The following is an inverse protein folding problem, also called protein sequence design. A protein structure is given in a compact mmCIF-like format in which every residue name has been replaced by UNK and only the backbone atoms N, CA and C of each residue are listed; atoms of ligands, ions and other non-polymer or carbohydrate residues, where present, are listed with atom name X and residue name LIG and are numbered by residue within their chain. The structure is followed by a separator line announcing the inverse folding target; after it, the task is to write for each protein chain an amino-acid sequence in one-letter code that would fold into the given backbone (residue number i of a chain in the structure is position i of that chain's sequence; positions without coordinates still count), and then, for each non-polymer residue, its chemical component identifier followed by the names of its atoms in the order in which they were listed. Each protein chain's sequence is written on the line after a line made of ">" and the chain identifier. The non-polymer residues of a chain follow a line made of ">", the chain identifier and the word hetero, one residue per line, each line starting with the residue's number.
data_IF_005941960060
#
_entry.id   IF_005941960060
#
_cell.length_a   1.000
_cell.length_b   1.000
_cell.length_c   1.000
_cell.angle_alpha   90.00
_cell.angle_beta   90.00
_cell.angle_gamma   90.00
#
_symmetry.space_group_name_H-M   'P 1'
#
loop_
_entity.id
_entity.type
_entity.pdbx_description
1 polymer ?
#
# COMPACT_ATOMS: atom_id res chain seq x y z
N UNK A 1 -27.56 22.31 -17.30
CA UNK A 1 -26.28 21.22 -16.15
C UNK A 1 -27.00 19.94 -16.03
N UNK A 2 -26.15 18.79 -16.91
CA UNK A 2 -27.43 17.49 -16.53
C UNK A 2 -26.39 16.73 -15.21
N UNK A 3 -27.54 15.71 -14.58
CA UNK A 3 -26.67 15.25 -13.30
C UNK A 3 -26.89 13.61 -14.13
N UNK A 4 -25.85 13.22 -14.15
CA UNK A 4 -25.37 12.26 -14.58
C UNK A 4 -26.13 10.98 -13.35
N UNK A 5 -27.21 10.40 -13.95
CA UNK A 5 -27.99 9.50 -13.60
C UNK A 5 -27.08 7.89 -13.57
N UNK A 6 -26.59 7.36 -12.44
CA UNK A 6 -25.48 6.03 -12.65
C UNK A 6 -26.60 4.92 -12.21
N UNK A 7 -26.64 3.74 -13.30
CA UNK A 7 -27.40 2.85 -13.30
C UNK A 7 -26.66 1.82 -12.80
N UNK A 8 -27.29 0.60 -11.98
CA UNK A 8 -26.93 -0.51 -11.04
C UNK A 8 -25.86 -1.16 -11.94
N UNK A 9 -24.69 -1.61 -12.44
CA UNK A 9 -24.09 -2.29 -13.27
C UNK A 9 -23.21 -1.60 -14.16
N UNK A 10 -23.09 -0.03 -13.88
CA UNK A 10 -21.76 0.64 -14.76
C UNK A 10 -20.82 0.60 -14.52
N UNK A 11 -19.81 -0.13 -14.68
CA UNK A 11 -18.51 -0.50 -14.51
C UNK A 11 -17.42 0.72 -15.33
N UNK A 12 -16.81 1.62 -14.30
CA UNK A 12 -15.93 2.13 -14.72
C UNK A 12 -14.68 1.42 -14.78
N UNK A 13 -13.97 1.30 -16.10
CA UNK A 13 -12.89 0.72 -16.90
C UNK A 13 -12.03 2.38 -16.12
N UNK A 14 -11.30 1.91 -15.80
CA UNK A 14 -9.50 2.97 -15.43
C UNK A 14 -8.29 2.35 -15.63
N UNK A 15 -7.73 2.15 -16.93
CA UNK A 15 -6.41 1.85 -17.54
C UNK A 15 -5.33 2.49 -16.45
N UNK A 16 -4.46 2.06 -16.17
CA UNK A 16 -3.29 2.82 -14.92
C UNK A 16 -2.26 2.37 -16.12
N UNK A 17 -1.54 3.54 -17.27
CA UNK A 17 0.05 3.15 -17.56
C UNK A 17 0.94 3.12 -16.32
N UNK A 18 1.99 2.18 -15.91
CA UNK A 18 2.77 2.33 -15.23
C UNK A 18 3.59 3.32 -15.04
N UNK A 19 4.33 3.35 -16.27
CA UNK A 19 5.29 4.29 -16.86
C UNK A 19 4.54 6.09 -16.24
N UNK A 20 3.35 6.07 -16.46
CA UNK A 20 2.80 7.39 -16.00
C UNK A 20 2.82 7.63 -14.96
N UNK A 21 2.24 6.09 -13.87
CA UNK A 21 1.92 6.55 -12.91
C UNK A 21 3.13 6.74 -12.29
N UNK A 22 4.20 6.27 -12.53
CA UNK A 22 5.48 6.45 -11.76
C UNK A 22 6.54 7.75 -11.81
N UNK A 23 5.88 8.04 -13.08
CA UNK A 23 6.42 9.52 -13.43
C UNK A 23 5.78 10.69 -12.39
N UNK A 24 4.33 10.53 -12.22
CA UNK A 24 3.39 11.12 -11.58
C UNK A 24 3.64 11.46 -10.30
N UNK A 25 4.30 10.03 -9.57
CA UNK A 25 4.88 9.97 -8.07
C UNK A 25 5.64 10.53 -7.52
N UNK A 26 6.60 10.53 -9.21
CA UNK A 26 8.22 11.15 -8.99
C UNK A 26 9.18 10.05 -8.18
N UNK A 27 8.99 9.04 -8.43
CA UNK A 27 9.57 7.55 -7.71
C UNK A 27 10.47 7.22 -8.69
N UNK A 28 11.33 6.14 -8.53
CA UNK A 28 11.64 5.19 -9.33
C UNK A 28 10.67 3.63 -9.16
N UNK A 29 10.83 3.05 -10.26
CA UNK A 29 10.29 1.48 -9.90
C UNK A 29 10.63 0.95 -9.35
N UNK A 30 11.96 0.41 -8.55
CA UNK A 30 12.51 0.32 -7.26
C UNK A 30 12.25 0.61 -5.80
N UNK A 31 11.69 2.41 -6.19
CA UNK A 31 11.14 2.78 -5.01
C UNK A 31 9.70 2.05 -4.57
N UNK A 32 8.88 1.94 -6.14
CA UNK A 32 7.47 1.95 -5.68
C UNK A 32 7.01 0.43 -5.13
N UNK A 33 7.98 -0.30 -5.32
CA UNK A 33 7.88 -2.04 -4.64
C UNK A 33 8.54 -1.77 -2.91
N UNK A 34 9.38 -0.70 -2.80
CA UNK A 34 9.12 -0.96 -1.03
C UNK A 34 8.17 0.45 -1.07
N UNK A 35 7.84 0.89 -1.84
CA UNK A 35 6.14 2.00 -1.29
C UNK A 35 5.35 0.71 -1.20
N UNK A 36 4.85 -0.36 -2.00
CA UNK A 36 4.17 -1.47 -1.77
C UNK A 36 3.83 -1.84 -0.27
N UNK A 37 5.54 -2.33 -0.48
CA UNK A 37 5.87 -2.98 1.12
C UNK A 37 5.36 -2.33 2.48
N UNK A 38 5.66 -0.81 2.51
CA UNK A 38 5.33 -0.33 4.02
C UNK A 38 4.05 0.08 3.79
N UNK A 39 3.23 0.50 2.26
CA UNK A 39 1.99 1.31 2.69
C UNK A 39 0.89 0.36 2.96
N UNK A 40 1.32 -1.01 3.32
CA UNK A 40 -0.04 -1.88 3.27
C UNK A 40 0.15 -2.90 2.60
N UNK A 41 -0.06 -3.96 2.31
CA UNK A 41 -0.05 -4.96 1.35
C UNK A 41 -0.54 -6.36 2.18
N UNK A 42 -1.04 -7.40 0.81
CA UNK A 42 -1.88 -8.78 1.51
C UNK A 42 -1.24 -9.06 2.42
N UNK A 43 0.59 -9.50 2.96
CA UNK A 43 1.53 -9.96 3.43
C UNK A 43 1.41 -9.47 4.94
N UNK A 44 2.07 -8.01 4.87
CA UNK A 44 2.09 -6.83 5.89
C UNK A 44 1.42 -5.69 5.95
N UNK A 45 0.72 -5.73 6.99
CA UNK A 45 -0.20 -4.28 7.42
C UNK A 45 0.98 -3.06 7.57
N UNK A 46 0.30 -1.93 7.17
CA UNK A 46 1.39 -0.61 6.96
C UNK A 46 1.57 0.05 8.55
N UNK A 47 2.41 0.52 8.47
CA UNK A 47 2.31 1.84 9.67
C UNK A 47 1.27 2.66 9.64
N UNK A 48 1.14 2.41 10.70
CA UNK A 48 -0.26 3.02 11.76
C UNK A 48 -0.06 5.06 11.34
N UNK A 49 -0.70 5.24 11.21
CA UNK A 49 -1.02 6.89 10.78
C UNK A 49 0.14 7.44 9.79
N UNK A 50 0.21 6.74 8.85
CA UNK A 50 0.94 7.02 7.85
C UNK A 50 0.41 6.92 6.08
N UNK A 51 -0.05 7.81 5.92
CA UNK A 51 -0.75 7.75 4.27
C UNK A 51 0.26 8.03 3.06
N UNK A 52 -0.54 7.49 1.93
CA UNK A 52 0.62 7.12 0.83
C UNK A 52 1.41 8.38 0.61
N UNK A 53 0.68 9.68 0.34
CA UNK A 53 1.28 10.69 0.34
C UNK A 53 2.25 11.38 1.52
N UNK A 54 2.29 11.19 2.63
CA UNK A 54 3.11 11.09 3.74
C UNK A 54 4.56 10.20 3.59
N UNK A 55 4.02 8.85 2.77
CA UNK A 55 5.59 7.66 2.62
C UNK A 55 6.21 7.98 1.50
N UNK A 56 5.54 8.88 0.88
CA UNK A 56 6.10 9.56 -1.11
C UNK A 56 7.36 10.45 -0.50
N UNK A 57 6.49 11.10 0.51
CA UNK A 57 7.54 12.65 0.76
C UNK A 57 8.56 12.15 1.11
N UNK A 58 8.76 11.07 2.14
CA UNK A 58 9.91 10.71 3.18
C UNK A 58 10.69 9.67 2.04
N UNK A 59 9.78 9.07 1.17
CA UNK A 59 10.80 8.10 0.23
C UNK A 59 12.13 9.63 -0.81
N UNK A 60 11.20 10.79 -1.35
CA UNK A 60 11.90 11.99 -1.76
C UNK A 60 12.57 12.28 -0.88
N UNK A 61 12.54 12.73 0.76
CA UNK A 61 13.66 12.98 1.71
C UNK A 61 15.15 11.86 1.95
N UNK A 62 14.51 10.85 1.29
CA UNK A 62 15.67 9.66 1.86
C UNK A 62 16.64 9.59 0.49
N UNK A 63 15.87 10.01 -0.66
CA UNK A 63 16.59 10.41 -2.31
C UNK A 63 17.25 11.29 -2.48
N UNK A 64 17.16 12.78 -1.67
CA UNK A 64 17.52 13.75 -1.48
C UNK A 64 19.12 13.83 -0.88
N UNK A 65 18.92 12.58 -0.51
CA UNK A 65 20.62 11.93 0.78
C UNK A 65 21.80 11.21 -0.38
N UNK A 66 21.17 10.86 -1.42
CA UNK A 66 21.44 9.75 -2.73
C UNK A 66 21.11 9.03 -3.06
N UNK A 67 21.24 8.27 -4.13
CA UNK A 67 20.27 6.85 -4.50
C UNK A 67 21.11 5.29 -3.38
N UNK A 68 20.14 4.95 -3.49
CA UNK A 68 19.82 3.93 -2.36
C UNK A 68 19.47 2.30 -2.59
N UNK A 69 20.10 1.49 -2.61
CA UNK A 69 19.22 -0.23 -2.95
C UNK A 69 17.90 -0.18 -2.08
N UNK A 70 17.24 -1.03 -2.82
CA UNK A 70 15.95 -0.92 -2.32
C UNK A 70 15.64 -1.76 -0.60
N UNK A 71 16.93 -2.31 -0.29
CA UNK A 71 16.90 -2.76 0.87
C UNK A 71 17.73 -1.44 1.83
N UNK A 72 18.14 -0.33 1.63
CA UNK A 72 18.71 0.52 2.34
C UNK A 72 17.71 1.62 2.59
N UNK A 73 17.26 1.75 1.16
CA UNK A 73 15.73 2.25 1.68
C UNK A 73 14.62 2.36 3.18
N UNK A 74 14.32 0.70 2.58
CA UNK A 74 13.45 0.45 3.57
C UNK A 74 14.35 0.38 4.88
N UNK A 75 15.26 0.63 5.01
CA UNK A 75 16.21 0.32 6.39
C UNK A 75 16.15 1.58 6.78
N UNK A 76 16.45 2.39 6.31
CA UNK A 76 16.04 4.11 6.20
C UNK A 76 14.69 5.05 6.37
N UNK A 77 13.77 4.13 5.65
CA UNK A 77 12.67 4.62 6.08
C UNK A 77 12.10 3.95 7.48
N UNK A 78 12.29 3.02 7.69
CA UNK A 78 11.99 2.31 9.18
C UNK A 78 12.69 3.03 10.76
N UNK A 79 14.15 3.57 10.06
CA UNK A 79 14.52 4.15 11.23
C UNK A 79 14.25 6.23 10.88
N UNK A 80 13.46 6.16 10.24
CA UNK A 80 13.10 7.64 9.91
C UNK A 80 11.44 7.55 10.58
N UNK A 81 10.72 6.80 10.41
CA UNK A 81 9.33 6.18 11.33
C UNK A 81 9.55 5.64 12.23
N UNK A 82 10.54 5.72 12.96
CA UNK A 82 10.96 5.24 14.77
C UNK A 82 9.98 4.10 14.32
N UNK A 83 9.51 2.82 13.98
CA UNK A 83 9.15 1.51 13.54
C UNK A 83 10.01 0.30 13.83
N UNK A 84 9.80 -0.60 14.57
CA UNK A 84 10.24 -1.76 14.70
C UNK A 84 9.45 -2.71 13.78
N UNK A 85 8.29 -2.56 13.45
CA UNK A 85 7.60 -3.20 11.66
C UNK A 85 8.43 -4.50 11.28
N UNK A 86 8.45 -5.96 11.41
CA UNK A 86 8.71 -6.37 10.88
C UNK A 86 8.05 -6.74 9.07
N UNK A 87 8.58 -6.52 8.19
CA UNK A 87 8.28 -6.59 6.57
C UNK A 87 9.15 -7.52 5.81
N UNK A 88 9.48 -8.28 6.60
CA UNK A 88 10.14 -9.77 6.28
C UNK A 88 9.60 -10.62 4.96
N UNK A 89 8.40 -10.78 5.33
CA UNK A 89 7.21 -11.86 4.67
C UNK A 89 7.50 -10.83 2.93
N UNK A 90 6.46 -9.73 3.48
CA UNK A 90 6.41 -9.13 2.04
C UNK A 90 7.90 -8.44 1.13
N UNK A 91 8.98 -8.27 1.78
CA UNK A 91 10.18 -8.32 1.24
C UNK A 91 10.66 -9.47 0.45
N UNK A 92 10.45 -10.89 0.92
CA UNK A 92 10.88 -11.99 0.44
C UNK A 92 10.06 -12.46 -0.64
N UNK A 93 8.73 -11.64 -0.58
CA UNK A 93 7.65 -11.63 -2.34
C UNK A 93 8.17 -10.76 -3.09
N UNK A 94 7.98 -9.40 -2.98
CA UNK A 94 8.02 -7.96 -3.55
C UNK A 94 9.45 -7.76 -3.92
N UNK A 95 10.45 -8.23 -3.60
CA UNK A 95 11.87 -7.64 -3.90
C UNK A 95 12.86 -9.24 -4.51
N UNK A 96 12.20 -10.36 -4.80
CA UNK A 96 12.47 -11.45 -4.98
C UNK A 96 11.89 -11.73 -6.56
N UNK A 97 10.88 -10.35 -6.55
CA UNK A 97 10.05 -10.29 -8.23
C UNK A 97 10.83 -10.72 -9.18
N UNK A 98 12.38 -9.63 -8.95
CA UNK A 98 13.14 -8.80 -10.16
C UNK A 98 14.21 -10.72 -10.53
N UNK A 99 14.35 -11.64 -9.40
CA UNK A 99 15.01 -13.09 -9.68
C UNK A 99 14.84 -13.71 -10.80
N UNK A 100 13.22 -13.74 -11.18
CA UNK A 100 12.36 -14.72 -11.83
C UNK A 100 12.21 -16.15 -10.98
N UNK A 101 12.01 -15.84 -9.60
CA UNK A 101 11.87 -16.73 -8.60
C UNK A 101 10.46 -16.14 -7.89
N UNK A 102 9.32 -16.51 -8.52
CA UNK A 102 7.81 -16.79 -8.16
C UNK A 102 7.78 -17.87 -7.17
N UNK A 103 7.82 -17.21 -5.75
CA UNK A 103 7.14 -18.35 -4.75
C UNK A 103 6.04 -18.58 -5.13
N UNK A 104 5.72 -20.38 -4.60
CA UNK A 104 4.90 -20.59 -5.17
C UNK A 104 3.46 -19.68 -4.46
N UNK A 105 2.62 -19.13 -5.30
CA UNK A 105 0.88 -19.10 -4.35
C UNK A 105 0.94 -19.26 -2.90
N UNK A 106 1.32 -17.99 -1.91
CA UNK A 106 1.41 -18.87 -0.27
C UNK A 106 0.10 -19.03 0.01
N UNK A 107 0.18 -20.17 0.27
CA UNK A 107 -1.51 -20.80 0.62
C UNK A 107 -2.26 -19.67 2.12
N UNK A 108 -2.77 -19.00 1.39
CA UNK A 108 -3.44 -17.36 2.36
C UNK A 108 -4.35 -18.48 3.29
N UNK A 109 -5.03 -19.70 3.11
CA UNK A 109 -5.91 -20.33 4.22
C UNK A 109 -5.57 -20.48 5.38
N UNK A 110 -3.91 -20.52 5.64
CA UNK A 110 -3.76 -20.14 7.64
C UNK A 110 -3.67 -18.48 7.99
N UNK A 111 -3.27 -17.71 7.28
CA UNK A 111 -2.79 -16.67 8.08
C UNK A 111 -4.27 -15.84 8.37
N UNK A 112 -5.54 -15.89 8.13
CA UNK A 112 -7.01 -15.10 8.28
C UNK A 112 -7.39 -15.96 9.65
N UNK A 113 -7.05 -16.71 10.77
CA UNK A 113 -7.76 -16.95 11.73
C UNK A 113 -8.09 -15.84 12.96
N UNK A 114 -7.08 -14.61 12.47
CA UNK A 114 -7.02 -13.80 13.72
C UNK A 114 -7.66 -12.10 13.00
N UNK A 115 -8.42 -11.93 12.45
CA UNK A 115 -9.05 -10.83 12.63
C UNK A 115 -10.66 -10.36 12.37
N UNK A 116 -11.51 -11.17 12.14
CA UNK A 116 -12.76 -11.19 11.97
C UNK A 116 -13.49 -10.79 13.45
N UNK A 117 -13.07 -10.08 14.31
CA UNK A 117 -14.05 -9.89 15.73
C UNK A 117 -13.90 -8.28 16.23
N UNK A 118 -12.91 -7.52 15.56
CA UNK A 118 -12.91 -6.70 16.67
C UNK A 118 -13.18 -4.45 15.91
N UNK A 119 -13.39 -4.67 14.58
CA UNK A 119 -13.29 -3.29 13.93
C UNK A 119 -14.58 -3.35 13.15
N UNK A 120 -15.89 -3.98 13.59
CA UNK A 120 -17.46 -3.22 13.28
C UNK A 120 -17.96 -2.64 13.85
N UNK A 121 -17.75 -1.65 14.72
CA UNK A 121 -18.62 -1.08 15.32
C UNK A 121 -18.34 0.40 15.00
N UNK A 122 -18.39 1.18 14.16
CA UNK A 122 -18.73 3.26 13.85
C UNK A 122 -19.19 3.49 13.05
N UNK A 123 -20.66 3.12 12.44
CA UNK A 123 -21.29 4.22 11.69
C UNK A 123 -22.41 3.39 11.82
N UNK A 124 -23.32 3.67 12.73
CA UNK A 124 -24.92 3.72 13.35
C UNK A 124 -25.85 5.35 13.36
N UNK A 125 -25.63 5.78 12.41
CA UNK A 125 -25.90 7.29 12.06
C UNK A 125 -27.44 7.11 12.04
N UNK A 126 -28.39 7.56 13.26
CA UNK A 126 -29.61 7.72 13.53
C UNK A 126 -30.12 8.54 12.51
N UNK A 127 -31.22 8.04 11.28
CA UNK A 127 -31.88 9.02 10.67
C UNK A 127 -33.55 8.58 11.23
N UNK A 128 -33.82 9.73 12.12
CA UNK A 128 -35.19 9.69 12.47
C UNK A 128 -36.10 10.35 11.60
N UNK A 129 -37.14 8.94 10.79
CA UNK A 129 -37.94 9.56 9.96
C UNK A 129 -39.39 10.31 10.47
N UNK A 130 -39.40 11.64 10.92
CA UNK A 130 -40.33 12.31 11.22
C UNK A 130 -41.38 12.59 9.72
N UNK A 131 -42.48 12.19 9.79
CA UNK A 131 -43.55 12.53 8.79
C UNK A 131 -44.73 12.05 8.56
#
# INVERSE_FOLDING_TARGET
>A
MVRPTRHRGQYVFNVLDKSLAVRKIRLNVDDLVVLAVVSGNDYVSNIPGKAIVTNVKIFQKIKEKGDFSKEAILKKYLQLCQSDRNFDLAKGVFFNFDEGKVLDPLDRSKGLKKQDKKSCSYFRGKGRLGS
#
